data_IF_883701214654
#
_entry.id   IF_883701214654
#
_cell.length_a   1.000
_cell.length_b   1.000
_cell.length_c   1.000
_cell.angle_alpha   90.00
_cell.angle_beta   90.00
_cell.angle_gamma   90.00
#
_symmetry.space_group_name_H-M   'P 1'
#
loop_
_entity.id
_entity.type
_entity.pdbx_description
1 polymer ?
#
# COMPACT_ATOMS: atom_id res chain seq x y z
N UNK A 1 1.30 3.01 13.54
CA UNK A 1 1.89 2.38 12.34
C UNK A 1 3.19 1.41 12.64
N UNK A 2 3.42 0.42 12.11
CA UNK A 2 4.34 -0.47 12.45
C UNK A 2 5.28 -0.72 10.92
N UNK A 3 6.32 -1.13 11.28
CA UNK A 3 7.41 -1.81 10.12
C UNK A 3 7.40 -3.65 9.90
N UNK A 4 6.21 -3.68 10.47
CA UNK A 4 5.81 -5.26 10.34
C UNK A 4 6.79 -6.20 10.82
N UNK A 5 7.86 -5.96 11.48
CA UNK A 5 8.63 -6.71 12.89
C UNK A 5 7.83 -7.89 12.63
N UNK A 6 8.49 -9.42 12.91
CA UNK A 6 7.85 -10.36 13.36
C UNK A 6 7.30 -10.59 14.76
N UNK A 7 7.72 -9.68 16.15
CA UNK A 7 7.87 -9.43 17.56
C UNK A 7 6.31 -8.64 17.61
N UNK A 8 5.73 -8.31 16.76
CA UNK A 8 4.41 -7.77 16.96
C UNK A 8 3.30 -8.66 16.60
N UNK A 9 3.35 -10.17 16.34
CA UNK A 9 2.44 -10.99 16.01
C UNK A 9 2.57 -11.59 17.50
N UNK A 10 3.09 -11.47 18.24
CA UNK A 10 2.63 -11.56 19.51
C UNK A 10 1.85 -10.85 20.45
N UNK A 11 1.42 -9.44 20.24
CA UNK A 11 1.10 -8.39 20.66
C UNK A 11 -0.60 -9.03 20.37
N UNK A 12 -1.15 -8.52 21.90
CA UNK A 12 -2.54 -9.05 21.61
C UNK A 12 -3.72 -7.50 21.96
N UNK A 13 -4.53 -7.63 21.44
CA UNK A 13 -5.66 -6.18 21.36
C UNK A 13 -4.92 -5.17 20.77
N UNK A 14 -3.89 -5.49 19.92
CA UNK A 14 -3.54 -4.06 18.95
C UNK A 14 -3.72 -4.35 17.28
N UNK A 15 -4.39 -2.78 16.67
CA UNK A 15 -4.31 -2.95 15.51
C UNK A 15 -3.28 -2.94 15.24
N UNK A 16 -2.64 -3.24 13.74
CA UNK A 16 -1.26 -3.06 13.31
C UNK A 16 -1.97 -2.54 11.56
N UNK A 17 -1.04 -1.44 11.60
CA UNK A 17 -1.09 -0.40 10.30
C UNK A 17 0.04 -0.40 9.47
N UNK A 18 0.41 -0.93 8.70
CA UNK A 18 1.81 -1.00 7.67
C UNK A 18 2.14 0.43 7.15
N UNK A 19 2.93 0.77 6.97
CA UNK A 19 3.47 1.90 6.48
C UNK A 19 4.18 1.72 5.18
N UNK A 20 3.57 2.35 4.25
CA UNK A 20 3.88 2.26 2.94
C UNK A 20 5.59 2.85 2.73
N UNK A 21 5.76 3.43 3.79
CA UNK A 21 7.52 3.96 3.64
C UNK A 21 7.85 2.55 4.13
N UNK A 22 7.92 2.34 4.67
CA UNK A 22 8.50 0.56 5.22
C UNK A 22 7.93 -0.52 4.41
N UNK A 23 6.65 -0.65 3.55
CA UNK A 23 6.55 -1.19 2.27
C UNK A 23 7.75 -0.83 1.25
N UNK A 24 7.93 0.39 0.70
CA UNK A 24 8.70 0.65 -0.40
C UNK A 24 10.26 0.12 0.47
N UNK A 25 10.74 0.62 1.32
CA UNK A 25 11.97 -0.04 1.87
C UNK A 25 12.18 -1.28 1.44
N UNK A 26 11.22 -2.41 1.95
CA UNK A 26 11.19 -4.09 1.67
C UNK A 26 11.66 -4.12 0.54
N UNK A 27 10.97 -3.45 -0.50
CA UNK A 27 10.67 -3.71 -1.81
C UNK A 27 12.30 -3.09 -2.53
N UNK A 28 12.48 -1.88 -2.30
CA UNK A 28 14.43 -1.60 -2.44
C UNK A 28 15.43 -2.21 -1.73
N UNK A 29 14.81 -3.04 -0.93
CA UNK A 29 16.08 -3.74 -0.42
C UNK A 29 16.03 -5.30 -1.08
N UNK A 30 14.70 -5.44 -1.83
CA UNK A 30 14.93 -6.32 -2.94
C UNK A 30 15.51 -6.53 -4.59
N UNK A 31 15.28 -5.00 -4.81
CA UNK A 31 15.91 -4.50 -6.32
C UNK A 31 17.50 -5.31 -5.99
N UNK A 32 17.92 -5.89 -7.09
CA UNK A 32 19.01 -6.05 -7.12
C UNK A 32 19.93 -4.92 -8.11
N UNK A 33 21.25 -4.72 -7.54
CA UNK A 33 21.94 -3.75 -8.00
C UNK A 33 22.08 -3.19 -9.26
N UNK A 34 21.99 -2.63 -10.24
CA UNK A 34 22.07 -2.20 -11.47
C UNK A 34 20.67 -2.63 -12.36
N UNK A 35 19.66 -3.13 -11.84
CA UNK A 35 17.96 -3.46 -11.99
C UNK A 35 17.09 -2.46 -11.51
N UNK A 36 17.51 -1.28 -11.28
CA UNK A 36 16.58 -0.21 -10.27
C UNK A 36 15.57 0.07 -11.47
N UNK A 37 15.91 0.24 -12.87
CA UNK A 37 14.84 0.36 -13.91
C UNK A 37 13.98 -0.52 -14.63
N UNK A 38 14.69 -2.19 -13.93
CA UNK A 38 13.86 -3.40 -14.59
C UNK A 38 12.67 -3.26 -14.06
N UNK A 39 11.37 -2.87 -14.99
CA UNK A 39 10.38 -3.21 -14.52
C UNK A 39 9.66 -4.56 -14.72
N UNK A 40 10.61 -5.48 -15.11
CA UNK A 40 10.40 -6.95 -15.31
C UNK A 40 10.35 -7.74 -14.14
N UNK A 41 11.43 -6.75 -12.75
CA UNK A 41 11.68 -7.17 -11.68
C UNK A 41 10.11 -7.01 -10.76
N UNK A 42 9.56 -7.64 -10.25
CA UNK A 42 8.53 -7.91 -9.31
C UNK A 42 8.75 -6.25 -8.31
N UNK A 43 10.36 -6.59 -7.46
CA UNK A 43 10.47 -5.42 -6.67
C UNK A 43 10.70 -4.00 -7.00
N UNK A 44 10.74 -3.94 -8.60
CA UNK A 44 11.24 -2.49 -9.01
C UNK A 44 8.92 -1.85 -9.39
N UNK A 45 8.56 -2.85 -9.42
CA UNK A 45 6.91 -2.57 -9.76
C UNK A 45 6.56 -2.57 -8.42
N UNK A 46 7.00 -3.13 -7.32
CA UNK A 46 6.37 -2.70 -6.26
C UNK A 46 6.91 -1.33 -5.26
N UNK A 47 8.33 -0.95 -5.99
CA UNK A 47 8.79 0.62 -5.48
C UNK A 47 7.91 1.36 -6.58
N UNK A 48 7.34 1.33 -7.86
CA UNK A 48 7.15 2.22 -8.17
C UNK A 48 5.48 2.31 -7.88
N UNK A 49 4.72 1.55 -7.58
CA UNK A 49 3.19 1.66 -7.10
C UNK A 49 3.45 2.58 -5.23
N UNK A 50 4.47 2.10 -4.86
CA UNK A 50 4.60 3.16 -3.79
C UNK A 50 4.98 4.29 -4.34
N UNK A 51 5.83 4.66 -4.87
CA UNK A 51 6.67 5.98 -5.27
C UNK A 51 4.99 6.62 -6.18
N UNK A 52 3.99 6.23 -6.84
CA UNK A 52 3.06 6.60 -7.45
C UNK A 52 2.19 7.05 -6.27
N UNK A 53 1.80 6.96 -5.09
CA UNK A 53 1.44 6.89 -4.05
C UNK A 53 1.71 8.11 -3.31
N UNK A 54 3.38 8.51 -2.97
CA UNK A 54 3.93 9.07 -2.88
C UNK A 54 3.83 10.56 -3.31
N UNK A 55 4.06 10.71 -4.80
CA UNK A 55 3.79 11.39 -5.54
C UNK A 55 2.15 12.46 -5.58
N UNK A 56 1.31 11.69 -5.33
CA UNK A 56 0.02 11.98 -5.14
C UNK A 56 -0.38 12.49 -3.67
N UNK A 57 0.71 12.04 -2.45
CA UNK A 57 0.57 12.91 -1.30
C UNK A 57 1.35 14.11 -1.33
N UNK A 58 2.76 14.11 -2.00
CA UNK A 58 3.41 15.22 -2.53
C UNK A 58 2.68 16.38 -2.90
N UNK A 59 2.23 16.46 -4.14
CA UNK A 59 1.36 17.33 -4.88
C UNK A 59 0.28 17.82 -3.86
N UNK A 60 -0.68 16.83 -3.05
CA UNK A 60 -2.03 17.27 -2.38
C UNK A 60 -1.03 18.30 -1.26
N UNK A 61 0.46 18.14 -0.38
CA UNK A 61 0.98 19.21 0.25
C UNK A 61 1.35 20.22 -0.01
N UNK A 62 2.10 20.44 -1.55
CA UNK A 62 2.39 21.75 -1.53
C UNK A 62 1.41 22.37 -2.42
N UNK A 63 -0.38 21.81 -3.00
CA UNK A 63 -1.08 22.68 -3.00
C UNK A 63 -1.71 22.80 -2.14
N UNK A 64 -1.55 22.76 -0.83
CA UNK A 64 -1.92 23.38 0.03
C UNK A 64 -3.21 22.53 0.42
N UNK A 65 -3.88 21.39 0.17
CA UNK A 65 -4.96 21.50 0.13
C UNK A 65 -5.44 20.66 1.86
N UNK A 66 -6.36 20.93 2.74
CA UNK A 66 -7.15 20.80 3.62
C UNK A 66 -7.36 19.26 3.93
N UNK A 67 -7.38 18.74 5.51
CA UNK A 67 -7.70 17.50 5.57
C UNK A 67 -8.85 16.73 4.22
N UNK A 68 -10.01 17.25 4.44
CA UNK A 68 -11.10 16.85 3.88
C UNK A 68 -10.95 16.81 2.38
N UNK A 69 -10.35 17.64 1.72
CA UNK A 69 -9.75 18.20 0.11
C UNK A 69 -8.96 16.78 -0.08
N UNK A 70 -7.83 16.30 0.69
CA UNK A 70 -6.67 15.25 0.51
C UNK A 70 -7.68 14.08 0.77
N UNK A 71 -8.85 13.68 1.71
CA UNK A 71 -9.87 12.61 1.58
C UNK A 71 -10.29 12.53 0.26
N UNK A 72 -10.70 13.24 -0.27
CA UNK A 72 -11.61 13.55 -1.11
C UNK A 72 -10.89 12.96 -2.43
N UNK A 73 -9.85 13.30 -2.60
CA UNK A 73 -8.87 13.20 -3.62
C UNK A 73 -8.63 11.84 -3.85
N UNK A 74 -7.68 11.28 -2.26
CA UNK A 74 -7.17 9.74 -1.86
C UNK A 74 -8.40 8.99 -2.96
N UNK A 75 -9.83 8.76 -2.38
CA UNK A 75 -10.52 8.17 -2.84
C UNK A 75 -11.14 8.84 -4.97
N UNK A 76 -10.53 9.55 -4.76
CA UNK A 76 -10.46 9.76 -6.06
C UNK A 76 -9.22 9.09 -7.13
N UNK A 77 -8.10 9.41 -6.66
CA UNK A 77 -6.44 9.14 -7.65
C UNK A 77 -5.75 7.66 -6.97
N UNK A 78 -6.05 7.76 -5.63
CA UNK A 78 -5.39 6.63 -4.72
C UNK A 78 -5.69 5.20 -4.52
N UNK A 79 -7.01 5.69 -4.40
CA UNK A 79 -7.77 4.51 -4.41
C UNK A 79 -8.05 3.68 -6.29
N UNK A 80 -7.58 4.07 -7.05
CA UNK A 80 -7.19 3.28 -8.49
C UNK A 80 -5.88 2.82 -8.58
N UNK A 81 -4.70 3.13 -7.59
CA UNK A 81 -3.60 2.60 -7.34
C UNK A 81 -3.65 1.52 -6.31
N UNK A 82 -4.11 1.80 -4.93
CA UNK A 82 -3.70 1.20 -4.24
C UNK A 82 -5.04 -0.44 -4.77
N UNK A 83 -5.87 -0.41 -5.10
CA UNK A 83 -6.63 -1.46 -5.25
C UNK A 83 -5.79 -2.56 -6.38
N UNK A 84 -5.15 -1.81 -7.39
CA UNK A 84 -4.18 -3.16 -8.39
C UNK A 84 -2.62 -2.95 -7.35
N UNK A 85 -2.65 -2.54 -6.47
CA UNK A 85 -1.27 -2.96 -5.95
C UNK A 85 -1.25 -3.77 -4.52
N UNK A 86 -2.59 -3.80 -4.14
CA UNK A 86 -3.03 -5.04 -3.11
C UNK A 86 -3.09 -6.46 -3.94
N UNK A 87 -4.00 -6.38 -5.27
CA UNK A 87 -4.24 -7.79 -6.04
C UNK A 87 -2.15 -8.10 -6.92
N UNK A 88 -1.91 -6.67 -7.24
CA UNK A 88 -0.19 -7.13 -7.49
C UNK A 88 0.62 -8.05 -6.39
N UNK A 89 0.33 -7.43 -5.14
CA UNK A 89 0.99 -8.40 -3.52
C UNK A 89 0.33 -9.59 -3.58
N UNK A 90 -0.65 -9.80 -3.89
CA UNK A 90 -1.43 -11.25 -3.69
C UNK A 90 -1.28 -12.12 -4.50
N UNK A 91 -0.74 -11.50 -6.30
CA UNK A 91 -0.67 -12.51 -7.15
C UNK A 91 1.08 -13.04 -6.86
N UNK A 92 1.90 -12.02 -6.32
CA UNK A 92 3.28 -12.63 -6.15
C UNK A 92 3.29 -14.29 -4.93
N UNK A 93 1.83 -14.20 -4.07
CA UNK A 93 2.19 -15.00 -3.21
C UNK A 93 1.95 -16.48 -3.86
N UNK A 94 2.56 -17.21 -3.71
CA UNK A 94 2.47 -18.89 -4.40
C UNK A 94 1.26 -19.60 -4.04
N UNK A 95 -0.24 -19.42 -2.88
CA UNK A 95 -0.71 -20.28 -2.75
C UNK A 95 -1.94 -19.29 -2.74
N UNK A 96 -2.43 -18.01 -2.81
CA UNK A 96 -3.19 -17.30 -2.73
C UNK A 96 -3.74 -17.13 -3.91
N UNK A 97 -4.79 -17.35 -4.75
CA UNK A 97 -5.86 -16.51 -5.87
C UNK A 97 -6.75 -15.71 -4.72
N UNK A 98 -6.78 -14.73 -5.11
CA UNK A 98 -8.16 -13.43 -4.69
C UNK A 98 -8.88 -12.87 -5.33
N UNK A 99 -10.06 -12.89 -5.41
CA UNK A 99 -11.07 -12.70 -6.38
C UNK A 99 -10.90 -11.31 -6.29
N UNK A 100 -11.15 -10.24 -6.98
CA UNK A 100 -11.70 -8.98 -7.14
C UNK A 100 -12.78 -8.30 -6.25
N UNK A 101 -13.68 -9.25 -6.02
CA UNK A 101 -14.71 -8.85 -4.45
C UNK A 101 -14.22 -9.46 -3.39
N UNK A 102 -13.56 -10.06 -3.29
CA UNK A 102 -12.43 -10.14 -1.96
C UNK A 102 -11.56 -9.13 -1.81
N UNK A 103 -10.73 -8.34 -2.87
CA UNK A 103 -10.00 -7.59 -2.29
C UNK A 103 -10.95 -6.37 -2.14
N UNK A 104 -12.19 -5.69 -2.55
CA UNK A 104 -13.08 -4.93 -1.85
C UNK A 104 -13.47 -5.11 -0.69
N UNK A 105 -13.68 -6.19 0.07
CA UNK A 105 -13.68 -6.46 1.45
C UNK A 105 -12.39 -5.90 2.58
N UNK A 106 -11.53 -5.88 1.81
CA UNK A 106 -10.07 -5.92 3.01
C UNK A 106 -9.33 -4.85 2.53
N UNK A 107 -9.89 -3.66 1.12
CA UNK A 107 -9.68 -2.82 0.84
C UNK A 107 -9.73 -1.33 1.84
N UNK A 108 -8.84 -0.70 1.71
CA UNK A 108 -8.87 0.50 3.17
C UNK A 108 -10.78 1.20 3.13
N UNK A 109 -10.87 1.34 1.66
CA UNK A 109 -11.74 1.88 1.62
C UNK A 109 -13.36 0.89 2.21
N UNK A 110 -12.73 -0.04 2.34
CA UNK A 110 -13.99 -1.13 3.10
C UNK A 110 -14.83 -0.86 4.16
N UNK A 111 -16.31 -0.73 4.31
CA UNK A 111 -16.82 -0.08 5.54
C UNK A 111 -16.27 -1.31 7.05
N UNK A 112 -15.84 -2.49 6.42
CA UNK A 112 -15.32 -3.45 7.80
C UNK A 112 -14.30 -2.66 7.77
N UNK A 113 -13.41 -2.69 7.09
CA UNK A 113 -11.75 -2.18 7.41
C UNK A 113 -11.77 -0.59 8.27
N UNK A 114 -12.60 0.11 7.33
CA UNK A 114 -12.84 1.57 8.63
C UNK A 114 -13.53 1.39 9.63
N UNK A 115 -14.52 0.28 9.66
CA UNK A 115 -14.73 -0.06 11.35
C UNK A 115 -13.65 -0.31 12.14
N UNK A 116 -13.22 -1.50 11.57
CA UNK A 116 -12.00 -2.28 12.29
C UNK A 116 -10.82 -1.28 12.74
N UNK A 117 -10.34 0.00 11.72
CA UNK A 117 -9.43 0.82 11.96
C UNK A 117 -9.29 2.29 12.30
N UNK A 118 -11.03 2.08 13.12
CA UNK A 118 -11.52 3.56 13.82
C UNK A 118 -10.99 2.94 15.30
#
# INVERSE_FOLDING_TARGET
MVDGFQGYDKLKNVKRCACYAHIRRYFLDAVTQGGEKELSNPAVQGVAYCDKLFRYERRYKEQGHPYEQRQKRRLKEEKPVVGPFIKYILEQRPIYKTSDGEIEKIAPWSDNVQKTCR
#
